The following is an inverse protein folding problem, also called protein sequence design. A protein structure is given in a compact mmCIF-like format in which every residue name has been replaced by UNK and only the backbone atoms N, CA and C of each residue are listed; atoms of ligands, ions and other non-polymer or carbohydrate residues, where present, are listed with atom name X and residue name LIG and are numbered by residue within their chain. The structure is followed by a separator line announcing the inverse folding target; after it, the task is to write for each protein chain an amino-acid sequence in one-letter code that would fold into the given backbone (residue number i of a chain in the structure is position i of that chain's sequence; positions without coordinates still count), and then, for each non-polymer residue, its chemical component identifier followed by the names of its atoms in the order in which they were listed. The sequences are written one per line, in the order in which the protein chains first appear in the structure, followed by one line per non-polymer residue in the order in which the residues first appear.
data_IF_084002738120
#
_entry.id   IF_084002738120
#
_cell.length_a   1.000
_cell.length_b   1.000
_cell.length_c   1.000
_cell.angle_alpha   90.00
_cell.angle_beta   90.00
_cell.angle_gamma   90.00
#
_symmetry.space_group_name_H-M   'P 1'
#
loop_
_entity.id
_entity.type
_entity.pdbx_description
1 polymer ?
#
# COMPACT_ATOMS: atom_id res chain seq x y z
N UNK A 1 -14.54 22.45 3.48
CA UNK A 1 -14.91 21.14 3.29
C UNK A 1 -14.60 19.76 4.59
N UNK A 2 -16.08 19.77 4.63
CA UNK A 2 -16.42 18.78 6.25
C UNK A 2 -15.76 17.21 5.66
N UNK A 3 -15.49 16.59 6.85
CA UNK A 3 -15.28 15.33 7.21
C UNK A 3 -15.72 14.28 6.20
N UNK A 4 -17.23 14.24 6.44
CA UNK A 4 -17.75 13.91 5.50
C UNK A 4 -17.82 14.10 3.89
N UNK A 5 -17.64 14.77 3.69
CA UNK A 5 -17.49 15.15 2.39
C UNK A 5 -16.05 14.98 1.51
N UNK A 6 -15.15 14.78 2.44
CA UNK A 6 -14.11 14.31 2.02
C UNK A 6 -13.86 12.62 2.12
N UNK A 7 -14.53 12.38 3.20
CA UNK A 7 -14.62 10.51 2.66
C UNK A 7 -15.50 10.14 1.62
N UNK A 8 -16.55 10.86 1.18
CA UNK A 8 -17.07 10.76 0.07
C UNK A 8 -16.35 10.55 -1.65
N UNK A 9 -15.30 11.46 -1.27
CA UNK A 9 -14.03 11.20 -2.29
C UNK A 9 -12.86 10.54 -2.54
N UNK A 10 -13.20 10.14 -1.54
CA UNK A 10 -12.02 9.06 -0.74
C UNK A 10 -12.37 7.25 -1.96
N UNK A 11 -11.16 6.99 -2.25
CA UNK A 11 -11.24 5.36 -2.98
C UNK A 11 -11.99 4.42 -2.29
N UNK A 12 -12.15 3.97 -2.67
CA UNK A 12 -13.48 2.59 -1.84
C UNK A 12 -12.33 1.84 -1.30
N UNK A 13 -11.41 1.27 -1.85
CA UNK A 13 -10.38 0.51 -1.25
C UNK A 13 -9.24 0.61 -2.39
N UNK A 14 -7.85 -0.49 -1.83
CA UNK A 14 -6.92 -0.29 -2.61
C UNK A 14 -6.92 -1.21 -3.53
N UNK A 15 -8.08 -2.38 -3.68
CA UNK A 15 -8.03 -2.96 -5.17
C UNK A 15 -8.37 -1.82 -6.40
N UNK A 16 -8.54 -0.57 -6.10
CA UNK A 16 -9.01 0.53 -6.63
C UNK A 16 -7.75 1.07 -7.38
N UNK A 17 -6.91 1.06 -6.72
CA UNK A 17 -5.85 1.97 -6.78
C UNK A 17 -5.08 2.06 -8.27
N UNK A 18 -5.30 0.51 -9.26
CA UNK A 18 -4.78 0.53 -10.32
C UNK A 18 -5.28 1.17 -11.82
N UNK A 19 -6.57 1.56 -11.16
CA UNK A 19 -7.28 2.60 -11.76
C UNK A 19 -6.87 4.57 -11.76
N UNK A 20 -5.94 4.80 -10.75
CA UNK A 20 -5.35 5.52 -10.81
C UNK A 20 -3.52 5.94 -11.05
N UNK A 21 -3.05 5.11 -11.61
CA UNK A 21 -1.74 4.71 -11.85
C UNK A 21 -1.44 6.55 -12.34
N UNK A 22 -1.97 7.14 -13.27
CA UNK A 22 -1.39 8.87 -13.65
C UNK A 22 -2.64 9.37 -13.00
N UNK A 23 -3.17 9.71 -12.14
CA UNK A 23 -4.39 10.29 -11.20
C UNK A 23 -4.12 10.84 -9.53
N UNK A 24 -4.27 11.78 -9.39
CA UNK A 24 -4.49 12.34 -8.07
C UNK A 24 -5.46 11.41 -7.34
N UNK A 25 -5.57 10.45 -5.86
CA UNK A 25 -6.88 10.35 -5.54
C UNK A 25 -6.32 10.47 -3.84
N UNK A 26 -7.70 10.44 -3.65
CA UNK A 26 -7.68 10.54 -1.79
C UNK A 26 -8.12 8.95 -1.37
N UNK A 27 -7.16 8.46 -0.44
CA UNK A 27 -7.64 7.26 0.54
C UNK A 27 -7.49 7.10 2.00
N UNK A 28 -8.49 6.26 2.53
CA UNK A 28 -8.16 6.35 3.99
C UNK A 28 -8.25 4.92 4.34
N UNK A 29 -7.08 4.96 4.99
CA UNK A 29 -6.14 3.78 5.39
C UNK A 29 -5.59 4.01 7.06
N UNK A 30 -5.31 3.10 8.01
CA UNK A 30 -4.72 2.67 8.97
C UNK A 30 -3.18 2.72 8.89
N UNK A 31 -2.66 3.48 9.81
CA UNK A 31 -1.51 3.93 10.06
C UNK A 31 -0.49 2.57 10.60
N UNK A 32 0.34 1.74 9.94
CA UNK A 32 1.12 0.88 10.68
C UNK A 32 1.81 1.24 10.95
N UNK A 33 3.54 2.17 10.40
CA UNK A 33 4.44 2.63 10.35
C UNK A 33 4.79 3.68 10.02
N UNK A 34 5.92 4.46 10.71
CA UNK A 34 6.83 5.43 10.06
C UNK A 34 7.93 5.21 9.87
N UNK A 35 9.21 5.35 8.97
CA UNK A 35 10.22 5.11 9.16
C UNK A 35 11.00 6.34 8.33
N UNK A 36 12.25 6.29 8.79
CA UNK A 36 12.67 7.54 7.72
C UNK A 36 13.98 6.09 7.01
N UNK A 37 14.48 6.72 5.64
CA UNK A 37 14.86 6.33 4.48
C UNK A 37 15.63 6.58 4.52
N UNK A 38 17.54 6.53 4.70
CA UNK A 38 18.58 7.12 4.29
C UNK A 38 18.62 6.90 3.07
N UNK A 39 18.05 7.94 2.11
CA UNK A 39 18.90 8.12 0.87
C UNK A 39 20.59 7.93 0.76
N UNK A 40 21.33 7.42 -0.08
CA UNK A 40 22.28 7.47 0.05
C UNK A 40 22.85 8.63 -0.15
N UNK A 41 24.38 9.77 0.17
CA UNK A 41 24.91 10.41 0.56
C UNK A 41 24.14 11.91 -0.43
N UNK A 42 23.60 12.82 0.05
CA UNK A 42 23.05 14.08 -0.76
C UNK A 42 21.42 14.31 -0.68
N UNK A 43 20.59 13.04 -0.78
CA UNK A 43 19.27 13.37 -1.24
C UNK A 43 18.26 13.51 0.12
N UNK A 44 17.59 14.50 -0.34
CA UNK A 44 16.28 15.02 0.40
C UNK A 44 15.68 13.79 1.15
N UNK A 45 15.74 14.84 3.14
CA UNK A 45 15.36 13.69 4.13
C UNK A 45 13.55 12.80 3.09
N UNK A 46 13.47 11.63 3.32
CA UNK A 46 12.40 11.56 2.62
C UNK A 46 11.72 10.31 4.21
N UNK A 47 11.15 9.66 4.00
CA UNK A 47 10.59 9.11 4.87
C UNK A 47 9.40 8.30 4.13
N UNK A 48 9.30 6.82 4.66
CA UNK A 48 8.22 5.69 4.44
C UNK A 48 6.64 5.87 5.38
N UNK A 49 5.85 6.08 5.26
CA UNK A 49 4.03 6.07 6.01
C UNK A 49 4.14 4.33 5.48
N UNK A 50 3.88 3.17 5.76
CA UNK A 50 3.04 1.90 5.64
C UNK A 50 1.61 2.29 6.53
N UNK A 51 1.37 1.89 5.60
CA UNK A 51 -0.50 1.72 5.42
C UNK A 51 -1.16 0.36 5.00
N UNK A 52 -2.39 0.55 5.42
CA UNK A 52 -3.26 -0.61 5.01
C UNK A 52 -4.46 -0.28 4.94
N UNK A 53 -5.82 -0.90 4.10
CA UNK A 53 -7.12 -1.06 4.32
C UNK A 53 -7.54 -2.32 4.70
N UNK A 54 -7.23 -3.23 4.94
CA UNK A 54 -7.48 -4.77 4.97
C UNK A 54 -8.05 -5.30 3.79
N UNK A 55 -7.69 -4.80 2.33
CA UNK A 55 -7.90 -5.80 1.03
C UNK A 55 -6.19 -5.64 0.74
N UNK A 56 -6.16 -7.64 0.42
CA UNK A 56 -4.81 -7.38 -0.05
C UNK A 56 -4.91 -7.28 -1.80
N UNK A 57 -3.27 -6.89 -1.70
CA UNK A 57 -2.23 -6.65 -2.90
C UNK A 57 -2.76 -7.74 -3.85
N UNK A 58 -3.44 -7.47 -4.93
CA UNK A 58 -3.73 -8.44 -5.79
C UNK A 58 -2.59 -8.35 -6.92
N UNK A 59 -2.89 -9.88 -7.38
CA UNK A 59 -1.47 -9.72 -8.67
C UNK A 59 -1.45 -8.75 -9.82
N UNK A 60 -2.82 -7.37 -9.83
CA UNK A 60 -1.80 -6.61 -10.75
C UNK A 60 -1.92 -5.53 -9.82
N UNK A 61 -1.88 -5.33 -8.92
CA UNK A 61 -0.73 -4.66 -7.99
C UNK A 61 0.81 -5.00 -7.48
N UNK A 62 0.90 -6.01 -8.06
CA UNK A 62 2.40 -6.47 -7.61
C UNK A 62 3.54 -5.45 -8.13
N UNK A 63 3.18 -4.75 -8.99
CA UNK A 63 4.39 -3.65 -9.50
C UNK A 63 4.13 -2.05 -8.66
N UNK A 64 3.99 -2.51 -7.73
CA UNK A 64 4.12 -0.92 -6.75
C UNK A 64 5.45 -1.27 -6.07
N UNK A 65 6.06 -0.43 -5.66
CA UNK A 65 7.35 -0.63 -5.31
C UNK A 65 7.63 -0.75 -3.73
N UNK A 66 7.68 -1.49 -2.74
CA UNK A 66 8.16 -1.39 -1.47
C UNK A 66 9.25 -1.48 -0.87
N UNK A 67 9.48 -0.66 -0.20
CA UNK A 67 10.95 -0.45 0.46
C UNK A 67 11.59 -1.49 1.38
N UNK A 68 12.12 -2.39 0.99
CA UNK A 68 12.64 -3.21 2.61
C UNK A 68 13.39 -2.27 2.87
N UNK A 69 13.68 -2.36 4.27
CA UNK A 69 15.07 -1.11 4.71
C UNK A 69 15.27 -2.62 6.08
N UNK A 70 16.49 -3.33 5.83
CA UNK A 70 17.56 -3.63 7.03
C UNK A 70 18.43 -2.13 6.80
N UNK A 71 18.12 -1.51 8.38
CA UNK A 71 18.11 -0.57 8.60
C UNK A 71 17.99 0.80 8.90
N UNK A 72 16.80 0.70 8.97
CA UNK A 72 15.74 2.04 9.01
C UNK A 72 15.47 2.46 10.20
N UNK A 73 15.98 3.75 10.41
CA UNK A 73 15.22 4.52 11.70
C UNK A 73 13.66 4.67 11.77
N UNK A 74 13.06 3.64 12.87
CA UNK A 74 12.09 3.94 13.08
C UNK A 74 11.41 5.00 13.70
N UNK A 75 10.38 5.77 13.37
CA UNK A 75 10.01 7.13 13.93
C UNK A 75 8.57 6.52 14.32
N UNK A 76 7.85 5.86 13.78
CA UNK A 76 6.66 5.25 14.65
C UNK A 76 6.88 3.93 14.17
N UNK A 77 6.84 3.07 15.59
CA UNK A 77 6.67 1.46 15.47
C UNK A 77 5.64 1.09 15.17
N UNK A 78 5.29 -0.17 14.82
CA UNK A 78 4.45 -0.96 14.84
C UNK A 78 3.41 -1.73 16.16
N UNK A 79 2.28 -1.28 16.58
CA UNK A 79 1.44 -2.34 17.44
C UNK A 79 1.70 -3.83 17.19
N UNK A 80 2.16 -4.14 18.16
CA UNK A 80 2.11 -6.00 18.56
C UNK A 80 0.60 -6.61 17.49
N UNK A 81 -0.49 -6.04 17.57
CA UNK A 81 -1.32 -6.58 17.00
C UNK A 81 -1.61 -6.72 15.17
N UNK A 82 -0.79 -5.44 14.74
CA UNK A 82 -0.06 -4.85 13.62
C UNK A 82 0.68 -5.42 12.97
N UNK A 83 1.70 -6.39 13.77
CA UNK A 83 3.14 -6.71 13.40
C UNK A 83 2.69 -8.03 12.46
N UNK A 84 1.24 -8.52 13.00
CA UNK A 84 1.09 -10.47 12.53
C UNK A 84 0.94 -9.58 10.93
N UNK A 85 0.74 -8.74 10.53
CA UNK A 85 -0.64 -7.80 9.22
C UNK A 85 0.51 -8.93 7.98
N UNK A 86 0.14 -9.79 7.19
CA UNK A 86 0.78 -10.29 6.50
C UNK A 86 1.39 -8.66 5.10
N UNK A 87 2.17 -9.13 4.62
CA UNK A 87 3.28 -8.09 3.61
C UNK A 87 2.20 -7.79 2.66
N UNK A 88 0.95 -8.99 2.16
CA UNK A 88 0.31 -8.54 1.14
C UNK A 88 -0.24 -7.56 1.69
N UNK A 89 -0.52 -7.38 2.23
CA UNK A 89 -2.31 -5.88 2.72
C UNK A 89 -1.09 -4.61 2.95
N UNK A 90 0.16 -4.19 2.87
CA UNK A 90 0.90 -3.12 3.17
C UNK A 90 1.27 -2.71 2.22
N UNK A 91 1.23 -1.26 2.42
CA UNK A 91 1.51 -0.40 1.02
C UNK A 91 2.29 0.78 1.50
N UNK A 92 3.13 0.80 0.68
CA UNK A 92 4.36 1.90 1.43
C UNK A 92 4.17 3.28 0.56
N UNK A 93 4.05 4.66 1.63
CA UNK A 93 4.07 5.64 0.45
C UNK A 93 5.17 6.09 1.38
N UNK A 94 5.40 7.30 0.31
CA UNK A 94 7.04 7.72 0.16
C UNK A 94 6.31 9.15 0.36
N UNK A 95 6.87 9.97 1.42
CA UNK A 95 6.62 11.01 1.99
C UNK A 95 8.23 12.47 1.57
N UNK A 96 7.86 13.34 1.55
CA UNK A 96 8.33 14.33 1.33
C UNK A 96 7.95 16.06 2.20
N UNK A 97 8.99 16.57 2.53
CA UNK A 97 8.30 17.47 2.83
C UNK A 97 7.79 17.89 4.26
N UNK A 98 7.09 18.79 4.58
CA UNK A 98 6.03 18.65 5.79
C UNK A 98 5.06 17.51 6.10
N UNK A 99 5.15 16.78 4.96
CA UNK A 99 4.20 15.49 4.98
C UNK A 99 5.15 14.76 5.92
N UNK A 100 6.14 14.74 6.49
CA UNK A 100 7.30 13.90 7.13
C UNK A 100 7.13 14.30 8.67
N UNK A 101 7.01 15.12 8.79
CA UNK A 101 6.24 15.93 10.18
C UNK A 101 5.28 15.47 10.60
N UNK A 102 4.22 15.99 9.81
CA UNK A 102 2.63 15.21 9.90
C UNK A 102 2.57 13.90 10.07
N UNK A 103 3.13 13.26 9.74
CA UNK A 103 3.08 11.63 9.43
C UNK A 103 4.06 11.20 10.76
N UNK A 104 4.92 11.77 11.12
CA UNK A 104 5.98 11.39 12.41
C UNK A 104 5.00 11.64 13.90
N UNK A 105 3.90 12.51 13.69
CA UNK A 105 3.45 12.84 14.88
C UNK A 105 2.13 11.67 14.84
N UNK A 106 1.74 10.88 14.07
CA UNK A 106 0.61 9.73 14.30
C UNK A 106 1.15 9.01 15.18
N UNK A 107 -0.03 7.87 15.43
CA UNK A 107 -0.07 6.96 16.22
C UNK A 107 0.12 5.85 15.09
N UNK A 108 0.15 4.36 15.83
CA UNK A 108 0.33 2.95 15.30
C UNK A 108 -1.01 3.04 15.20
N UNK A 109 -2.22 2.33 14.02
CA UNK A 109 -3.18 2.40 14.59
C UNK A 109 -4.83 3.69 14.59
N UNK A 110 -3.81 4.54 14.19
CA UNK A 110 -4.77 5.62 13.99
C UNK A 110 -5.13 5.96 12.24
N UNK A 111 -6.84 5.98 11.86
CA UNK A 111 -7.09 5.96 11.08
C UNK A 111 -7.43 7.32 10.26
N UNK A 112 -6.41 7.60 8.63
CA UNK A 112 -6.03 9.12 8.22
C UNK A 112 -6.85 8.90 6.84
N UNK A 113 -6.94 10.19 6.76
CA UNK A 113 -7.54 10.11 5.09
C UNK A 113 -5.84 10.72 4.31
N UNK A 114 -5.00 9.93 3.74
CA UNK A 114 -4.35 10.78 2.22
C UNK A 114 -4.30 11.23 1.55
N UNK A 115 -4.52 12.84 1.52
CA UNK A 115 -5.03 13.69 0.34
C UNK A 115 -4.36 13.71 -0.78
N UNK A 116 -4.66 13.10 -2.09
CA UNK A 116 -3.92 13.53 -3.18
C UNK A 116 -3.00 12.21 -3.56
N UNK A 117 -2.66 11.42 -3.02
CA UNK A 117 -1.75 10.35 -3.31
C UNK A 117 -1.99 10.23 -5.32
N UNK A 118 -0.38 9.67 -5.24
CA UNK A 118 -0.38 9.45 -6.33
C UNK A 118 0.84 8.32 -6.57
N UNK A 119 0.75 8.50 -8.39
CA UNK A 119 1.98 7.24 -8.53
C UNK A 119 3.01 8.09 -8.85
N UNK A 120 4.39 7.94 -8.38
CA UNK A 120 5.14 8.82 -9.20
C UNK A 120 6.35 7.67 -9.92
N UNK A 121 6.97 7.72 -11.12
CA UNK A 121 8.05 6.72 -11.64
C UNK A 121 9.08 7.41 -11.55
N UNK A 122 10.39 6.94 -11.20
CA UNK A 122 11.73 7.75 -11.17
C UNK A 122 11.93 6.82 -12.11
N UNK A 123 13.09 7.52 -13.18
CA UNK A 123 14.33 6.97 -14.02
C UNK A 123 14.77 5.65 -13.48
N UNK A 124 15.10 6.19 -12.10
CA UNK A 124 15.61 5.08 -11.20
C UNK A 124 15.12 3.79 -11.04
N UNK A 125 13.84 3.93 -10.80
CA UNK A 125 13.43 3.11 -9.95
C UNK A 125 12.10 1.73 -11.27
N UNK A 126 12.75 1.01 -11.32
CA UNK A 126 11.74 -0.24 -12.12
C UNK A 126 10.59 -0.52 -11.75
N UNK A 127 9.80 0.53 -10.67
CA UNK A 127 8.43 -0.08 -10.34
C UNK A 127 7.66 1.21 -9.92
N UNK A 128 6.67 1.82 -10.08
CA UNK A 128 5.99 2.53 -9.56
C UNK A 128 5.94 2.83 -8.23
N UNK A 129 6.13 3.89 -7.51
CA UNK A 129 5.97 4.16 -5.73
C UNK A 129 4.73 5.12 -5.93
N UNK A 130 3.57 5.05 -4.77
CA UNK A 130 2.83 5.78 -4.15
C UNK A 130 3.54 6.74 -3.70
N UNK A 131 3.19 8.59 -3.73
CA UNK A 131 4.21 9.31 -3.47
C UNK A 131 3.50 10.19 -2.57
N UNK A 132 3.76 11.55 -1.48
CA UNK A 132 3.19 12.52 -1.15
C UNK A 132 4.52 13.38 -1.61
N UNK A 133 4.05 14.19 -2.70
CA UNK A 133 5.36 15.51 -2.46
C UNK A 133 4.90 16.53 -1.99
N UNK A 134 6.35 17.57 -1.10
CA UNK A 134 6.39 19.10 -0.61
C UNK A 134 4.95 19.58 -1.60
N UNK A 135 4.65 20.31 -0.34
CA UNK A 135 4.26 21.75 -0.88
C UNK A 135 2.07 20.82 -0.69
N UNK A 136 1.66 21.95 -0.97
CA UNK A 136 -0.05 22.07 -0.51
C UNK A 136 -0.65 22.13 -1.79
N UNK A 137 -0.28 21.80 -3.06
CA UNK A 137 -0.62 22.00 -4.45
C UNK A 137 -1.89 20.70 -4.28
N UNK A 138 -2.89 21.18 -5.13
CA UNK A 138 -4.13 20.27 -5.14
C UNK A 138 -4.89 20.56 -3.40
N UNK A 139 -4.41 21.00 -2.52
CA UNK A 139 -5.05 20.59 -1.04
C UNK A 139 -4.90 19.35 -0.81
N UNK A 140 -3.29 18.78 -0.82
CA UNK A 140 -2.65 17.71 -0.59
C UNK A 140 -2.63 17.57 1.02
N UNK A 141 -2.84 16.79 2.09
CA UNK A 141 -2.68 16.90 3.22
C UNK A 141 -3.03 15.29 4.19
N UNK A 142 -2.85 15.01 5.03
CA UNK A 142 -2.67 13.87 6.27
C UNK A 142 -3.60 14.37 7.00
N UNK A 143 -4.75 13.97 7.07
CA UNK A 143 -6.11 13.72 7.93
C UNK A 143 -5.89 12.87 8.66
N UNK A 144 -5.90 13.21 10.51
CA UNK A 144 -6.48 12.20 10.95
C UNK A 144 -8.02 12.30 10.93
N UNK A 145 -8.64 10.83 11.34
CA UNK A 145 -9.91 10.54 11.32
C UNK A 145 -10.34 10.51 12.59
N UNK A 146 -11.55 11.14 13.27
CA UNK A 146 -11.98 11.25 14.28
C UNK A 146 -12.91 9.89 14.59
N UNK A 147 -12.66 9.26 14.99
CA UNK A 147 -14.08 8.10 15.28
C UNK A 147 -15.57 8.66 15.56
N UNK A 148 -15.31 9.32 16.83
CA UNK A 148 -16.14 10.27 17.22
C UNK A 148 -17.51 11.19 15.85
N UNK A 149 -16.41 11.78 15.00
CA UNK A 149 -17.47 11.87 13.65
C UNK A 149 -17.60 11.52 12.65
N UNK A 150 -16.88 10.46 12.53
CA UNK A 150 -17.25 9.13 11.88
C UNK A 150 -18.00 8.16 11.94
N UNK A 151 -19.21 7.82 13.35
CA UNK A 151 -18.81 6.25 13.45
C UNK A 151 -20.45 5.94 12.76
N UNK A 152 -20.98 6.97 12.20
CA UNK A 152 -22.00 6.49 11.44
C UNK A 152 -21.95 6.12 9.78
N UNK A 153 -20.74 6.75 9.30
CA UNK A 153 -20.11 6.79 8.13
C UNK A 153 -19.72 5.50 7.42
N UNK A 154 -20.57 5.22 6.16
CA UNK A 154 -20.47 3.79 5.80
C UNK A 154 -19.23 3.51 5.01
N UNK A 155 -18.44 4.46 5.03
CA UNK A 155 -16.79 4.17 4.32
C UNK A 155 -16.02 3.68 5.73
N UNK A 156 -16.11 4.68 6.68
CA UNK A 156 -15.36 4.57 8.00
C UNK A 156 -15.97 3.32 8.48
N UNK A 157 -17.19 2.60 8.77
CA UNK A 157 -17.54 1.22 8.86
C UNK A 157 -17.01 0.43 7.85
N UNK A 158 -17.31 0.53 6.77
CA UNK A 158 -16.88 -0.58 5.97
C UNK A 158 -15.01 -0.63 5.94
N UNK A 159 -14.22 0.21 6.06
CA UNK A 159 -12.96 0.23 6.24
C UNK A 159 -12.65 -0.68 7.57
N UNK A 160 -12.77 -0.11 8.66
CA UNK A 160 -13.24 -0.99 10.07
C UNK A 160 -13.22 -2.42 9.80
N UNK A 161 -14.69 -2.88 9.56
CA UNK A 161 -15.25 -3.71 9.25
C UNK A 161 -14.19 -5.17 8.38
N UNK A 162 -13.26 -4.46 7.29
CA UNK A 162 -12.44 -5.30 6.39
C UNK A 162 -10.89 -5.80 7.53
N UNK A 163 -10.71 -4.14 7.92
CA UNK A 163 -9.39 -4.42 9.20
C UNK A 163 -9.80 -5.47 9.99
N UNK A 164 -10.74 -5.65 11.02
CA UNK A 164 -11.54 -6.87 11.76
C UNK A 164 -11.54 -7.84 11.33
N UNK A 165 -12.05 -8.03 10.12
CA UNK A 165 -12.29 -9.50 9.18
C UNK A 165 -10.77 -10.21 9.18
N UNK A 166 -9.66 -9.36 8.90
CA UNK A 166 -8.20 -9.77 8.88
C UNK A 166 -7.69 -9.85 10.07
N UNK A 167 -7.62 -8.58 11.11
CA UNK A 167 -7.45 -8.78 12.48
C UNK A 167 -7.75 -10.29 12.64
N UNK A 168 -8.73 -10.73 12.59
CA UNK A 168 -9.48 -11.93 13.66
C UNK A 168 -8.81 -13.31 12.67
N UNK A 169 -8.73 -12.71 11.31
CA UNK A 169 -8.35 -14.18 10.86
C UNK A 169 -6.92 -14.24 10.99
N UNK A 170 -5.74 -13.14 10.81
CA UNK A 170 -4.34 -13.33 11.89
C UNK A 170 -3.98 -13.49 12.85
N UNK A 171 -4.98 -13.56 14.21
CA UNK A 171 -4.95 -13.85 15.26
C UNK A 171 -4.45 -15.22 15.44
N UNK A 172 -3.33 -15.25 16.25
CA UNK A 172 -2.69 -17.11 16.49
C UNK A 172 -3.97 -17.57 17.54
N UNK A 173 -4.46 -18.53 16.95
CA UNK A 173 -4.93 -19.34 17.12
C UNK A 173 -4.69 -19.79 18.48
N UNK A 174 -4.83 -18.99 20.25
CA UNK A 174 -4.18 -20.05 21.22
C UNK A 174 -5.32 -21.39 20.99
N UNK A 175 -4.65 -22.17 21.04
CA UNK A 175 -4.79 -23.50 21.16
C UNK A 175 -4.81 -23.63 22.76
N UNK A 176 -6.37 -23.44 23.46
CA UNK A 176 -6.41 -24.03 24.96
C UNK A 176 -5.77 -25.09 24.93
N UNK A 177 -4.92 -25.33 25.28
CA UNK A 177 -4.44 -27.03 25.53
C UNK A 177 -5.00 -26.78 26.83
N UNK A 178 -6.38 -27.89 26.54
CA UNK A 178 -6.76 -28.05 27.89
C UNK A 178 -6.26 -29.03 28.75
N UNK A 179 -4.81 -28.44 29.98
CA UNK A 179 -4.39 -29.30 30.44
C UNK A 179 -5.24 -30.33 31.56
N UNK A 180 -5.97 -31.31 30.80
CA UNK A 180 -6.37 -32.23 31.27
C UNK A 180 -5.27 -32.86 32.42
N UNK A 181 -4.88 -32.67 33.63
CA UNK A 181 -4.20 -34.02 34.87
C UNK A 181 -4.83 -34.81 34.68
N UNK A 182 -4.29 -35.47 33.48
CA UNK A 182 -3.99 -37.07 34.20
C UNK A 182 -2.77 -37.87 34.49
N UNK A 183 -2.54 -38.06 35.52
CA UNK A 183 -1.18 -38.72 35.76
C UNK A 183 -0.99 -40.45 35.14
N UNK A 184 0.02 -40.51 34.67
CA UNK A 184 0.60 -42.09 35.08
C UNK A 184 2.20 -42.37 34.13
N UNK A 185 2.81 -42.37 35.56
CA UNK A 185 3.97 -43.13 35.16
C UNK A 185 5.45 -43.23 34.09
N UNK A 186 6.73 -42.69 34.63
CA UNK A 186 7.45 -43.44 34.15
C UNK A 186 8.30 -44.64 32.91
N UNK A 187 8.63 -44.24 32.57
CA UNK A 187 10.55 -44.97 32.03
C UNK A 187 11.03 -44.43 31.20
N UNK A 188 12.39 -44.23 31.34
CA UNK A 188 13.55 -43.65 30.53
C UNK A 188 14.12 -43.98 28.98
N UNK A 189 14.36 -43.01 27.80
CA UNK A 189 14.96 -43.37 27.08
C UNK A 189 15.23 -44.13 25.87
N UNK A 190 16.27 -44.04 25.08
CA UNK A 190 17.03 -42.97 23.91
C UNK A 190 16.66 -42.36 22.65
N UNK A 191 16.96 -41.55 22.49
CA UNK A 191 18.15 -41.05 20.83
C UNK A 191 17.61 -41.55 20.16
N UNK A 192 17.02 -40.64 18.80
CA UNK A 192 17.24 -40.28 17.55
C UNK A 192 17.68 -38.70 17.09
N UNK A 193 19.16 -38.66 16.48
CA UNK A 193 19.54 -37.43 15.59
C UNK A 193 18.65 -37.35 14.57
N UNK A 194 17.96 -35.87 14.40
CA UNK A 194 17.61 -35.29 12.77
C UNK A 194 18.58 -34.24 12.47
N UNK A 195 18.83 -33.65 11.83
CA UNK A 195 19.87 -33.15 11.27
C UNK A 195 19.42 -32.13 10.79
N UNK A 196 18.89 -30.43 10.87
CA UNK A 196 18.24 -29.79 9.95
C UNK A 196 19.23 -29.75 8.92
N UNK A 197 18.88 -29.70 7.60
CA UNK A 197 19.97 -29.12 6.71
C UNK A 197 20.06 -27.47 6.95
N UNK A 198 20.73 -26.72 6.21
CA UNK A 198 21.07 -25.47 5.70
C UNK A 198 20.24 -25.34 4.75
N UNK A 199 19.69 -24.41 4.06
CA UNK A 199 18.88 -23.97 2.72
C UNK A 199 19.41 -22.90 2.60
N UNK A 200 20.41 -22.21 2.01
CA UNK A 200 21.29 -21.22 1.45
C UNK A 200 19.99 -20.36 1.09
N UNK A 201 20.10 -18.95 1.86
CA UNK A 201 19.43 -17.73 1.19
C UNK A 201 21.20 -17.43 0.06
N UNK A 202 20.55 -17.48 -1.49
CA UNK A 202 21.48 -16.22 -2.41
C UNK A 202 20.96 -14.76 -2.05
N UNK A 203 21.82 -13.97 -1.60
CA UNK A 203 21.63 -12.83 -1.19
C UNK A 203 22.13 -12.10 -2.58
N UNK A 204 21.54 -11.49 -3.40
CA UNK A 204 21.88 -10.63 -4.51
C UNK A 204 21.96 -9.15 -3.94
N UNK A 205 23.41 -8.83 -3.66
CA UNK A 205 24.12 -7.47 -3.44
C UNK A 205 23.77 -6.71 -4.70
N UNK A 206 22.61 -5.60 -4.96
CA UNK A 206 22.94 -4.91 -5.82
C UNK A 206 24.03 -3.61 -5.83
N UNK A 207 24.48 -3.43 -6.16
CA UNK A 207 25.87 -2.31 -6.60
C UNK A 207 25.57 -1.85 -7.64
N UNK A 208 25.71 -0.62 -7.51
CA UNK A 208 25.34 0.33 -8.22
C UNK A 208 26.70 1.40 -8.93
N UNK A 209 27.17 0.96 -9.49
CA UNK A 209 28.35 1.26 -10.37
C UNK A 209 28.07 1.18 -12.01
N UNK A 210 27.81 3.16 -11.29
CA UNK A 210 27.49 3.46 -13.01
C UNK A 210 27.14 3.57 -14.46
N UNK A 211 26.90 4.70 -15.39
CA UNK A 211 25.62 4.97 -16.15
C UNK A 211 26.26 4.63 -17.33
N UNK A 212 25.53 4.02 -18.44
CA UNK A 212 25.17 4.41 -19.60
C UNK A 212 23.94 5.12 -20.04
N UNK A 213 23.64 6.41 -20.81
CA UNK A 213 21.97 6.59 -20.90
C UNK A 213 21.70 5.99 -22.13
N UNK A 214 21.22 5.33 -22.28
CA UNK A 214 19.84 4.63 -23.04
C UNK A 214 18.55 5.52 -23.08
N UNK A 215 18.68 6.41 -23.86
CA UNK A 215 16.88 7.06 -24.60
C UNK A 215 16.65 6.62 -24.99
N UNK A 216 15.30 6.63 -24.22
CA UNK A 216 13.89 5.22 -24.93
C UNK A 216 13.61 6.22 -26.29
N UNK A 217 13.83 5.68 -27.39
CA UNK A 217 13.57 5.70 -28.98
C UNK A 217 12.35 6.50 -28.59
N UNK A 218 12.49 8.04 -29.18
CA UNK A 218 11.33 8.65 -29.55
C UNK A 218 9.94 8.05 -29.93
N UNK A 219 9.94 6.98 -31.18
CA UNK A 219 9.02 6.17 -31.80
C UNK A 219 8.00 5.68 -30.68
N UNK A 220 8.86 5.13 -29.38
CA UNK A 220 8.13 4.12 -28.90
C UNK A 220 7.42 5.00 -27.64
N UNK A 221 7.85 6.43 -27.71
CA UNK A 221 7.25 7.41 -26.66
C UNK A 221 5.95 7.51 -27.32
N UNK A 222 5.99 7.90 -28.69
CA UNK A 222 4.63 8.32 -30.03
C UNK A 222 4.07 7.23 -29.45
N UNK A 223 4.14 6.03 -29.74
CA UNK A 223 3.35 4.91 -29.88
C UNK A 223 2.58 4.79 -28.49
N UNK A 224 3.11 5.11 -27.32
CA UNK A 224 2.19 4.55 -25.96
C UNK A 224 1.14 5.83 -26.34
N UNK A 225 1.93 7.26 -26.71
CA UNK A 225 1.13 8.23 -26.67
C UNK A 225 -0.42 7.82 -27.32
N UNK A 226 -0.14 7.52 -28.92
CA UNK A 226 -1.02 6.99 -29.89
C UNK A 226 -2.05 6.25 -29.69
N UNK A 227 -1.43 5.00 -28.69
CA UNK A 227 -2.59 4.04 -28.08
C UNK A 227 -3.49 4.24 -27.52
N UNK A 228 -3.27 5.44 -26.53
CA UNK A 228 -4.29 5.88 -25.25
C UNK A 228 -4.60 7.26 -25.65
N UNK A 229 -4.17 7.86 -26.34
CA UNK A 229 -5.51 9.47 -26.88
C UNK A 229 -6.59 8.52 -27.66
N UNK A 230 -7.83 8.79 -26.41
CA UNK A 230 -9.09 8.86 -26.87
C UNK A 230 -9.29 9.81 -27.85
N UNK A 231 -10.17 9.57 -29.30
CA UNK A 231 -10.55 10.58 -30.26
C UNK A 231 -11.02 11.72 -29.80
N UNK A 232 -10.28 12.89 -29.95
CA UNK A 232 -10.89 14.29 -29.88
C UNK A 232 -12.01 14.66 -30.48
N UNK A 233 -12.68 13.66 -31.33
CA UNK A 233 -13.89 14.24 -32.51
C UNK A 233 -14.78 13.78 -31.55
N UNK A 234 -15.59 14.73 -30.92
CA UNK A 234 -16.90 14.15 -30.48
C UNK A 234 -17.69 13.39 -31.09
N UNK A 235 -18.06 13.42 -32.46
CA UNK A 235 -18.87 12.15 -32.94
C UNK A 235 -18.29 10.91 -33.06
N UNK A 236 -17.08 11.07 -32.84
CA UNK A 236 -16.43 9.66 -32.71
C UNK A 236 -16.82 8.69 -30.94
N UNK A 237 -16.76 9.73 -30.31
CA UNK A 237 -17.01 9.70 -28.72
C UNK A 237 -18.60 8.66 -28.83
N UNK A 238 -19.24 9.57 -29.66
CA UNK A 238 -21.23 9.32 -29.63
C UNK A 238 -21.15 8.05 -30.52
N UNK A 239 -19.96 7.41 -30.84
CA UNK A 239 -20.26 6.01 -32.06
C UNK A 239 -19.88 5.07 -31.30
N UNK A 240 -18.87 5.64 -29.99
CA UNK A 240 -18.36 4.16 -29.25
C UNK A 240 -19.57 3.82 -27.99
N UNK A 241 -19.83 4.90 -27.60
CA UNK A 241 -20.74 4.96 -26.41
C UNK A 241 -22.16 4.36 -27.42
N UNK A 242 -22.71 4.23 -28.72
CA UNK A 242 -23.88 3.43 -29.06
C UNK A 242 -23.47 1.90 -29.47
N UNK A 243 -22.16 1.73 -29.62
CA UNK A 243 -21.92 0.75 -29.81
C UNK A 243 -21.70 -0.02 -28.58
N UNK A 244 -21.04 0.10 -27.29
CA UNK A 244 -21.44 0.20 -26.18
C UNK A 244 -22.98 -0.64 -25.63
N UNK A 245 -23.91 0.19 -25.87
CA UNK A 245 -25.23 0.31 -25.68
C UNK A 245 -25.64 -0.90 -26.58
N UNK A 246 -25.44 -1.17 -27.65
CA UNK A 246 -25.81 -2.38 -28.51
C UNK A 246 -25.36 -3.97 -27.92
N UNK A 247 -24.26 -3.55 -27.49
CA UNK A 247 -23.77 -4.95 -26.75
C UNK A 247 -24.30 -5.05 -25.65
N UNK A 248 -25.05 -4.42 -24.44
CA UNK A 248 -25.45 -4.58 -23.42
C UNK A 248 -27.29 -4.84 -23.54
N UNK A 249 -27.60 -4.62 -24.51
CA UNK A 249 -29.33 -5.27 -25.36
C UNK A 249 -28.97 -6.13 -26.08
N UNK A 250 -27.99 -6.98 -26.31
CA UNK A 250 -27.64 -7.93 -27.40
C UNK A 250 -27.58 -9.35 -26.74
N UNK A 251 -28.43 -9.64 -25.43
CA UNK A 251 -28.29 -10.59 -24.54
C UNK A 251 -30.41 -10.96 -24.20
N UNK A 252 -30.98 -11.53 -25.11
CA UNK A 252 -31.96 -12.31 -25.37
C UNK A 252 -31.81 -13.31 -26.39
#
# INVERSE_FOLDING_TARGET
MTLESLLETCICDSSKIPQFYLKYFNWMVQVISVRRVCPSEGSSRTHVLRVWDGHPITHEHKNVNRFSSSGAEMVVTSIEQLQSIPYSYLYDVLLYGEWISRAAALKSGSIVILKNVHFFMSSSWKTPTLVMHEGKSHGRDIVEVDEDEVQGNYRYVKLMNEIDRVLNECRPVQKECDTTIASLREDPAPSTSLQVNDVDEESEVIDCSDSSVEEIPAERKAALLQAFTLPSDPELILSLDRRLEKSRNGNI
#
